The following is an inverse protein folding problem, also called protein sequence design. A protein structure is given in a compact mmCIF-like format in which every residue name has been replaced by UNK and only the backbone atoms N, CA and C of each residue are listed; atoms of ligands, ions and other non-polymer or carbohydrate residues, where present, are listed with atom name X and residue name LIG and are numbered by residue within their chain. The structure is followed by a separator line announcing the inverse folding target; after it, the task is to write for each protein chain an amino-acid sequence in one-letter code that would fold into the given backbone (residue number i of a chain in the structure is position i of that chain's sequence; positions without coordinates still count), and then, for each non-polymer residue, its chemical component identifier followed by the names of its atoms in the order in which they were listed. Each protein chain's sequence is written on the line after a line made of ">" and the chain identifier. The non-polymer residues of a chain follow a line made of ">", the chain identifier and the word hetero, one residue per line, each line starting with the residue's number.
data_IF_496309848084
#
_entry.id   IF_496309848084
#
_cell.length_a   1.000
_cell.length_b   1.000
_cell.length_c   1.000
_cell.angle_alpha   90.00
_cell.angle_beta   90.00
_cell.angle_gamma   90.00
#
_symmetry.space_group_name_H-M   'P 1'
#
loop_
_entity.id
_entity.type
_entity.pdbx_description
1 polymer ?
#
# COMPACT_ATOMS: atom_id res chain seq x y z
N UNK A 1 -6.62 9.90 17.11
CA UNK A 1 -7.46 8.70 17.39
C UNK A 1 -8.08 8.29 16.07
N UNK A 2 -8.10 7.02 15.80
CA UNK A 2 -8.56 6.18 14.95
C UNK A 2 -9.69 6.01 15.04
N UNK A 3 -10.53 5.55 14.10
CA UNK A 3 -11.78 5.45 13.42
C UNK A 3 -12.73 4.19 14.85
N UNK A 4 -13.38 4.43 15.56
CA UNK A 4 -13.71 3.00 16.83
C UNK A 4 -15.33 2.86 16.02
N UNK A 5 -16.07 3.17 15.35
CA UNK A 5 -16.81 2.76 14.75
C UNK A 5 -17.47 3.21 13.14
N UNK A 6 -17.15 2.08 12.71
CA UNK A 6 -17.60 3.04 10.65
C UNK A 6 -18.80 2.61 10.52
N UNK A 7 -19.56 2.38 11.13
CA UNK A 7 -21.42 2.74 10.63
C UNK A 7 -20.99 4.08 10.77
N UNK A 8 -20.92 4.41 12.07
CA UNK A 8 -21.37 6.13 12.55
C UNK A 8 -20.49 7.01 11.97
N UNK A 9 -19.52 6.38 11.88
CA UNK A 9 -18.46 7.72 10.49
C UNK A 9 -18.92 7.55 9.44
N UNK A 10 -19.54 6.83 8.92
CA UNK A 10 -19.69 6.69 7.42
C UNK A 10 -21.26 7.29 7.05
N UNK A 11 -21.87 7.40 8.16
CA UNK A 11 -23.64 8.12 8.32
C UNK A 11 -24.54 7.48 7.10
N UNK A 12 -23.76 5.93 7.33
CA UNK A 12 -24.68 4.61 6.87
C UNK A 12 -25.56 4.22 7.81
N UNK A 13 -26.86 3.47 7.09
CA UNK A 13 -28.22 2.60 8.28
C UNK A 13 -27.56 1.10 7.70
N UNK A 14 -27.99 0.20 8.49
CA UNK A 14 -27.16 -1.12 8.71
C UNK A 14 -27.77 -1.95 6.94
N UNK A 15 -28.99 -0.94 6.75
CA UNK A 15 -29.38 -1.47 5.51
C UNK A 15 -28.47 -0.99 4.11
N UNK A 16 -27.98 0.41 4.44
CA UNK A 16 -27.19 0.81 3.48
C UNK A 16 -25.82 -0.50 3.31
N UNK A 17 -25.24 -0.65 4.59
CA UNK A 17 -23.77 -1.37 4.56
C UNK A 17 -24.25 -2.89 4.02
N UNK A 18 -25.17 -3.57 4.53
CA UNK A 18 -25.67 -4.81 3.94
C UNK A 18 -25.62 -4.86 2.18
N UNK A 19 -26.47 -3.54 1.85
CA UNK A 19 -27.03 -3.54 0.12
C UNK A 19 -25.47 -3.49 -0.72
N UNK A 20 -24.87 -2.62 0.02
CA UNK A 20 -23.09 -2.87 -0.01
C UNK A 20 -22.49 -3.78 -0.29
N UNK A 21 -22.17 -4.64 1.01
CA UNK A 21 -22.03 -5.77 0.63
C UNK A 21 -22.36 -7.05 -0.02
N UNK A 22 -23.66 -7.18 -0.54
CA UNK A 22 -23.95 -8.06 -1.08
C UNK A 22 -24.35 -7.36 -2.86
N UNK A 23 -23.78 -6.05 -3.13
CA UNK A 23 -23.27 -5.64 -4.35
C UNK A 23 -21.86 -5.86 -4.57
N UNK A 24 -21.19 -5.85 -3.90
CA UNK A 24 -19.74 -6.20 -3.83
C UNK A 24 -19.25 -7.94 -3.41
N UNK A 25 -20.58 -8.63 -2.84
CA UNK A 25 -20.03 -9.80 -3.30
C UNK A 25 -20.86 -10.26 -4.69
N UNK A 26 -21.74 -9.75 -5.58
CA UNK A 26 -21.74 -10.19 -6.52
C UNK A 26 -21.01 -9.56 -7.53
N UNK A 27 -20.46 -8.41 -7.57
CA UNK A 27 -19.43 -7.91 -8.65
C UNK A 27 -18.21 -9.01 -8.43
N UNK A 28 -17.58 -9.75 -7.48
CA UNK A 28 -16.89 -10.58 -7.20
C UNK A 28 -17.07 -11.67 -8.03
N UNK A 29 -18.45 -12.24 -8.09
CA UNK A 29 -18.95 -13.45 -8.49
C UNK A 29 -18.99 -13.35 -9.84
N UNK A 30 -19.57 -12.41 -10.29
CA UNK A 30 -19.37 -12.18 -12.01
C UNK A 30 -18.25 -11.79 -12.26
N UNK A 31 -17.20 -11.51 -11.74
CA UNK A 31 -15.68 -11.38 -12.53
C UNK A 31 -15.00 -12.44 -12.19
N UNK A 32 -15.13 -13.32 -10.98
CA UNK A 32 -14.81 -14.92 -11.18
C UNK A 32 -15.46 -15.86 -12.13
N UNK A 33 -16.73 -15.32 -12.27
CA UNK A 33 -17.32 -16.55 -13.72
C UNK A 33 -16.63 -16.24 -14.93
N UNK A 34 -16.62 -14.56 -15.54
CA UNK A 34 -16.05 -14.41 -16.51
C UNK A 34 -14.29 -14.92 -16.51
N UNK A 35 -13.27 -15.65 -15.68
CA UNK A 35 -12.23 -15.57 -15.71
C UNK A 35 -12.45 -16.71 -17.09
N UNK A 36 -10.88 -16.41 -18.00
CA UNK A 36 -11.20 -17.57 -18.84
C UNK A 36 -10.02 -17.35 -19.63
N UNK A 37 -9.51 -17.44 -21.21
CA UNK A 37 -8.42 -17.40 -22.13
C UNK A 37 -7.89 -16.35 -21.76
N UNK A 38 -8.45 -14.99 -21.81
CA UNK A 38 -8.13 -13.41 -22.17
C UNK A 38 -7.31 -13.47 -20.76
N UNK A 39 -7.46 -13.67 -19.67
CA UNK A 39 -6.36 -13.48 -18.46
C UNK A 39 -5.75 -14.61 -18.07
N UNK A 40 -5.38 -15.54 -19.01
CA UNK A 40 -4.21 -16.75 -19.19
C UNK A 40 -3.35 -16.00 -20.13
N UNK A 41 -3.64 -15.71 -21.38
CA UNK A 41 -3.18 -15.12 -22.00
C UNK A 41 -2.15 -13.83 -21.07
N UNK A 42 -3.04 -12.84 -20.74
CA UNK A 42 -2.62 -11.86 -19.78
C UNK A 42 -0.88 -12.07 -19.13
N UNK A 43 -1.50 -12.86 -18.37
CA UNK A 43 -0.50 -13.64 -17.48
C UNK A 43 0.94 -14.33 -18.09
N UNK A 44 0.40 -15.48 -19.38
CA UNK A 44 1.39 -15.59 -19.64
C UNK A 44 2.44 -15.15 -20.38
N UNK A 45 2.01 -14.11 -21.53
CA UNK A 45 2.47 -13.42 -22.35
C UNK A 45 3.34 -12.27 -21.54
N UNK A 46 2.84 -11.79 -19.99
CA UNK A 46 3.69 -10.77 -18.78
C UNK A 46 4.77 -11.45 -18.34
N UNK A 47 4.51 -12.97 -18.16
CA UNK A 47 5.56 -13.89 -17.99
C UNK A 47 6.68 -13.98 -18.74
N UNK A 48 6.76 -14.03 -20.36
CA UNK A 48 6.99 -14.02 -21.27
C UNK A 48 8.20 -12.87 -21.40
N UNK A 49 7.14 -11.62 -21.64
CA UNK A 49 8.05 -10.25 -21.40
C UNK A 49 8.91 -10.20 -20.43
N UNK A 50 8.56 -10.60 -19.25
CA UNK A 50 9.65 -10.09 -18.38
C UNK A 50 10.79 -11.09 -18.15
N UNK A 51 10.91 -12.22 -18.67
CA UNK A 51 11.79 -13.34 -19.13
C UNK A 51 12.74 -12.60 -20.17
N UNK A 52 11.85 -12.35 -21.19
CA UNK A 52 12.99 -11.79 -22.40
C UNK A 52 13.60 -10.38 -22.08
N UNK A 53 13.29 -9.84 -21.33
CA UNK A 53 13.58 -8.16 -20.59
C UNK A 53 14.87 -8.68 -19.85
N UNK A 54 14.28 -9.54 -18.56
CA UNK A 54 15.97 -10.38 -17.57
C UNK A 54 17.15 -10.44 -18.76
N UNK A 55 16.71 -11.54 -19.84
CA UNK A 55 17.58 -11.91 -20.69
C UNK A 55 18.53 -11.54 -21.68
N UNK A 56 17.62 -9.89 -21.95
CA UNK A 56 18.13 -9.37 -23.20
C UNK A 56 18.97 -8.38 -22.45
N UNK A 57 18.60 -7.85 -21.01
CA UNK A 57 19.19 -7.03 -19.84
C UNK A 57 20.70 -7.76 -19.69
N UNK A 58 20.35 -9.48 -19.12
CA UNK A 58 21.95 -10.11 -19.19
C UNK A 58 22.76 -9.57 -20.38
N UNK A 59 21.94 -10.10 -21.23
CA UNK A 59 22.90 -9.83 -22.85
C UNK A 59 23.63 -8.71 -22.74
N UNK A 60 23.22 -8.03 -22.76
CA UNK A 60 23.35 -6.46 -22.83
C UNK A 60 24.64 -6.27 -21.76
N UNK A 61 24.53 -6.75 -20.59
CA UNK A 61 25.82 -6.75 -19.63
C UNK A 61 26.91 -7.37 -19.90
N UNK A 62 27.28 -8.45 -21.30
CA UNK A 62 28.67 -8.46 -21.57
C UNK A 62 29.05 -7.52 -22.25
N UNK A 63 28.22 -7.11 -22.87
CA UNK A 63 29.10 -5.68 -23.26
C UNK A 63 29.19 -4.12 -22.71
N UNK A 64 28.47 -4.27 -21.25
CA UNK A 64 28.55 -2.81 -20.45
C UNK A 64 29.84 -2.36 -20.50
N UNK A 65 31.11 -2.74 -20.63
CA UNK A 65 32.16 -1.87 -20.90
C UNK A 65 32.15 -0.45 -21.89
N UNK A 66 30.90 -0.76 -22.27
CA UNK A 66 30.58 0.29 -23.43
C UNK A 66 29.44 1.21 -22.27
N UNK A 67 29.07 2.48 -22.09
CA UNK A 67 27.95 3.20 -21.60
C UNK A 67 26.41 2.82 -22.32
N UNK A 68 26.24 2.58 -23.18
CA UNK A 68 25.16 2.31 -24.18
C UNK A 68 24.32 0.90 -23.76
N UNK A 69 25.26 0.04 -23.37
CA UNK A 69 24.88 -1.31 -23.37
C UNK A 69 25.01 -1.59 -21.72
N UNK A 70 25.59 -0.66 -20.96
CA UNK A 70 25.33 -0.47 -19.54
C UNK A 70 23.86 0.12 -19.52
N UNK A 71 23.69 0.99 -19.92
CA UNK A 71 22.15 2.12 -19.88
C UNK A 71 20.88 0.90 -20.45
N UNK A 72 21.26 0.27 -21.22
CA UNK A 72 20.11 -0.98 -21.66
C UNK A 72 20.38 -1.81 -20.80
N UNK A 73 21.21 -2.80 -20.21
CA UNK A 73 21.01 -3.39 -19.15
C UNK A 73 20.81 -3.26 -17.95
N UNK A 74 20.84 -1.90 -17.40
CA UNK A 74 19.90 -1.30 -16.32
C UNK A 74 18.71 -1.12 -16.72
N UNK A 75 18.00 -0.76 -17.85
CA UNK A 75 16.58 -0.28 -18.13
C UNK A 75 15.80 -1.66 -18.55
N UNK A 76 16.43 -2.47 -19.16
CA UNK A 76 15.42 -3.85 -18.96
C UNK A 76 15.94 -5.04 -17.70
N UNK A 77 16.78 -5.00 -17.13
CA UNK A 77 16.85 -5.45 -15.26
C UNK A 77 16.17 -4.79 -14.81
N UNK A 78 15.78 -3.18 -14.64
CA UNK A 78 15.23 -2.57 -13.79
C UNK A 78 13.43 -3.07 -14.04
N UNK A 79 12.95 -3.48 -15.87
CA UNK A 79 11.89 -3.18 -16.03
C UNK A 79 11.19 -4.37 -15.61
N UNK A 80 12.10 -5.65 -15.74
CA UNK A 80 12.06 -6.96 -15.84
C UNK A 80 11.68 -7.22 -14.06
N UNK A 81 12.51 -6.60 -13.38
CA UNK A 81 12.46 -7.03 -12.01
C UNK A 81 11.39 -6.16 -11.08
N UNK A 82 10.77 -5.05 -12.00
CA UNK A 82 9.61 -4.27 -11.66
C UNK A 82 8.33 -5.42 -11.54
N UNK A 83 8.43 -6.00 -12.97
CA UNK A 83 6.98 -6.30 -13.46
C UNK A 83 7.03 -7.82 -12.53
N UNK A 84 8.26 -8.97 -12.43
CA UNK A 84 8.36 -9.53 -11.14
C UNK A 84 7.85 -9.38 -10.29
N UNK A 85 8.35 -8.28 -9.57
CA UNK A 85 8.02 -7.59 -8.02
C UNK A 85 6.61 -8.11 -7.78
N UNK A 86 6.13 -6.71 -8.61
CA UNK A 86 4.58 -6.17 -8.57
C UNK A 86 3.68 -6.86 -8.84
N UNK A 87 3.88 -7.19 -10.65
CA UNK A 87 2.71 -7.74 -11.31
C UNK A 87 2.71 -8.60 -11.57
N UNK A 88 3.32 -9.69 -11.07
CA UNK A 88 3.57 -11.52 -11.27
C UNK A 88 3.96 -11.70 -10.44
N UNK A 89 4.66 -11.60 -9.35
CA UNK A 89 5.49 -12.04 -7.89
C UNK A 89 4.45 -11.87 -6.71
N UNK A 90 4.00 -10.29 -6.82
CA UNK A 90 2.92 -10.63 -6.13
C UNK A 90 1.67 -10.90 -6.02
N UNK A 91 1.13 -10.91 -7.35
CA UNK A 91 -0.41 -11.32 -7.36
C UNK A 91 -0.37 -12.63 -7.75
N UNK A 92 0.44 -13.23 -8.13
CA UNK A 92 0.52 -14.77 -8.10
C UNK A 92 0.59 -15.58 -6.51
N UNK A 93 1.55 -14.78 -5.64
CA UNK A 93 1.37 -15.32 -4.58
C UNK A 93 0.03 -14.64 -3.99
N UNK A 94 -0.67 -13.64 -4.13
CA UNK A 94 -1.78 -13.39 -3.50
C UNK A 94 -3.36 -14.68 -3.89
N UNK A 95 -2.88 -15.22 -4.82
CA UNK A 95 -3.60 -16.65 -5.45
C UNK A 95 -4.57 -16.11 -6.68
N UNK A 96 -3.97 -15.08 -6.86
CA UNK A 96 -5.04 -14.44 -7.93
C UNK A 96 -4.76 -15.25 -9.23
N UNK A 97 -3.86 -15.99 -9.50
CA UNK A 97 -4.09 -17.31 -10.55
C UNK A 97 -4.28 -18.61 -10.60
N UNK A 98 -4.64 -19.01 -8.76
CA UNK A 98 -4.96 -20.11 -8.70
C UNK A 98 -6.10 -21.05 -9.36
N UNK A 99 -7.01 -20.40 -9.81
CA UNK A 99 -8.23 -20.37 -10.38
C UNK A 99 -7.85 -21.25 -11.77
N UNK A 100 -6.71 -21.17 -11.82
CA UNK A 100 -6.02 -21.60 -13.57
C UNK A 100 -5.41 -23.12 -13.09
N UNK A 101 -5.55 -23.90 -11.98
CA UNK A 101 -4.69 -25.12 -11.44
C UNK A 101 -3.47 -25.22 -12.42
N UNK A 102 -2.76 -23.96 -12.61
CA UNK A 102 -0.91 -24.07 -13.17
C UNK A 102 -0.26 -24.75 -12.40
N UNK A 103 0.22 -25.55 -12.13
CA UNK A 103 1.61 -25.62 -11.13
C UNK A 103 2.53 -24.62 -10.82
N UNK A 104 3.26 -24.30 -11.94
CA UNK A 104 3.87 -22.95 -12.74
C UNK A 104 3.54 -21.78 -12.02
N UNK A 105 2.20 -21.46 -12.12
CA UNK A 105 1.39 -19.83 -11.79
C UNK A 105 0.62 -20.47 -10.37
N UNK A 106 1.48 -20.32 -10.16
CA UNK A 106 0.30 -20.80 -7.90
C UNK A 106 0.95 -20.40 -7.12
N UNK A 107 0.49 -19.63 -6.31
CA UNK A 107 0.95 -19.32 -5.26
C UNK A 107 1.84 -19.53 -3.85
N UNK A 108 1.45 -21.36 -4.08
CA UNK A 108 2.36 -21.88 -2.80
C UNK A 108 3.41 -22.82 -3.75
N UNK A 109 3.82 -22.19 -5.47
CA UNK A 109 5.38 -22.92 -5.55
C UNK A 109 5.46 -21.43 -6.39
N UNK A 110 5.32 -20.46 -6.39
CA UNK A 110 6.07 -19.31 -7.32
C UNK A 110 6.82 -18.91 -6.21
N UNK A 111 8.16 -18.24 -6.51
CA UNK A 111 8.96 -17.70 -5.58
C UNK A 111 10.00 -16.71 -6.55
N UNK A 112 9.52 -15.31 -6.14
CA UNK A 112 9.82 -14.11 -6.91
C UNK A 112 11.40 -13.63 -6.87
N UNK A 113 11.64 -12.67 -7.67
CA UNK A 113 13.26 -12.19 -7.92
C UNK A 113 13.19 -11.41 -6.57
N UNK A 114 13.16 -11.62 -5.47
CA UNK A 114 13.36 -10.69 -4.12
C UNK A 114 13.86 -11.52 -2.64
N UNK A 115 14.05 -10.71 -1.92
CA UNK A 115 14.76 -11.43 -0.96
C UNK A 115 13.85 -12.16 0.40
N UNK A 116 12.39 -11.39 0.47
CA UNK A 116 11.20 -12.17 1.13
C UNK A 116 11.08 -13.64 0.34
N UNK A 117 11.29 -14.36 1.28
CA UNK A 117 10.35 -15.49 1.18
C UNK A 117 9.04 -15.70 0.68
N UNK A 118 8.50 -16.83 -0.37
CA UNK A 118 7.15 -16.55 -0.63
C UNK A 118 6.73 -16.74 0.64
N UNK A 119 6.61 -17.74 1.25
CA UNK A 119 5.90 -18.00 2.30
C UNK A 119 5.74 -17.23 3.64
N UNK A 120 7.03 -16.00 4.06
CA UNK A 120 6.97 -14.94 4.96
C UNK A 120 6.23 -13.66 3.92
N UNK A 121 5.99 -13.97 2.92
CA UNK A 121 4.85 -12.94 2.12
C UNK A 121 4.09 -13.45 2.46
N UNK A 122 3.53 -14.23 1.93
CA UNK A 122 2.10 -14.62 2.30
C UNK A 122 1.39 -14.59 3.61
N UNK A 123 2.13 -15.00 4.63
CA UNK A 123 1.83 -14.61 6.24
C UNK A 123 1.64 -13.30 6.49
N UNK A 124 3.06 -12.39 6.48
CA UNK A 124 2.83 -11.04 6.39
C UNK A 124 1.75 -10.28 6.01
N UNK A 125 1.61 -10.44 4.50
CA UNK A 125 0.85 -9.59 3.46
C UNK A 125 -0.73 -10.17 3.71
N UNK A 126 -0.67 -11.75 3.33
CA UNK A 126 -1.67 -12.09 2.90
C UNK A 126 -2.74 -11.89 4.19
N UNK A 127 -2.16 -13.13 4.93
CA UNK A 127 -2.64 -13.70 6.51
C UNK A 127 -2.89 -12.51 7.26
N UNK A 128 -1.85 -11.86 7.09
CA UNK A 128 -1.75 -10.39 8.55
C UNK A 128 -2.54 -9.10 7.71
N UNK A 129 -1.71 -8.45 6.99
CA UNK A 129 -2.23 -7.23 6.41
C UNK A 129 -2.89 -6.89 6.02
N UNK A 130 -3.95 -8.18 4.82
CA UNK A 130 -4.52 -7.97 3.97
C UNK A 130 -6.25 -8.36 5.08
N UNK A 131 -5.79 -8.78 6.05
CA UNK A 131 -7.13 -9.42 7.12
C UNK A 131 -7.49 -8.17 8.21
N UNK A 132 -5.90 -7.60 8.79
CA UNK A 132 -6.05 -5.96 9.87
C UNK A 132 -5.56 -4.65 9.33
N UNK A 133 -5.98 -4.54 7.72
CA UNK A 133 -5.34 -3.31 7.09
C UNK A 133 -6.10 -2.10 7.83
N UNK A 134 -4.86 -1.62 7.83
CA UNK A 134 -4.98 0.14 9.02
C UNK A 134 -5.26 0.02 10.30
N UNK A 135 -5.47 -1.52 10.72
CA UNK A 135 -5.72 -1.37 12.76
C UNK A 135 -4.74 -1.35 13.12
N UNK A 136 -4.57 -0.08 13.96
CA UNK A 136 -3.64 0.30 14.86
C UNK A 136 -3.09 -0.71 15.66
N UNK A 137 -2.15 -0.95 15.91
CA UNK A 137 -1.11 -2.77 16.78
C UNK A 137 -2.12 -3.93 16.24
N UNK A 138 -2.26 -4.25 15.29
CA UNK A 138 -2.86 -5.06 14.40
C UNK A 138 -2.06 -5.33 12.92
N UNK A 139 -2.39 -4.30 12.26
CA UNK A 139 -1.66 -4.32 11.03
C UNK A 139 -0.04 -3.19 11.64
N UNK A 140 1.10 -4.40 11.34
CA UNK A 140 2.55 -3.59 11.18
C UNK A 140 2.61 -2.90 9.57
N UNK A 141 2.11 -3.06 9.16
CA UNK A 141 2.48 -2.00 7.96
C UNK A 141 1.91 -0.94 7.90
N UNK A 142 1.48 -0.11 8.82
CA UNK A 142 1.17 1.22 9.27
C UNK A 142 2.63 1.52 9.79
N UNK A 143 2.99 2.34 8.46
CA UNK A 143 4.53 2.70 8.78
C UNK A 143 5.51 1.34 9.48
N UNK A 144 5.58 0.45 9.00
CA UNK A 144 6.66 -0.59 9.37
C UNK A 144 7.17 -0.70 10.55
N UNK A 145 6.47 -0.56 11.68
CA UNK A 145 7.36 -0.41 12.74
C UNK A 145 8.08 0.62 12.68
N UNK A 146 8.18 1.11 11.72
CA UNK A 146 10.34 2.06 12.23
C UNK A 146 9.67 3.90 11.31
N UNK A 147 8.39 3.75 10.71
CA UNK A 147 7.97 5.06 10.17
C UNK A 147 6.40 5.63 11.06
N UNK A 148 6.23 6.87 11.49
CA UNK A 148 5.43 7.24 12.11
C UNK A 148 4.84 7.96 11.00
N UNK A 149 3.77 7.08 10.63
CA UNK A 149 2.39 7.46 9.44
C UNK A 149 1.32 7.85 10.75
N UNK A 150 1.15 7.89 11.18
CA UNK A 150 -0.31 8.78 12.19
C UNK A 150 0.14 9.25 13.46
N UNK A 151 -0.73 10.31 13.70
CA UNK A 151 -0.29 11.27 14.92
C UNK A 151 -0.32 10.14 16.34
N UNK A 152 -1.39 8.76 16.05
CA UNK A 152 -1.49 8.18 17.30
C UNK A 152 -0.91 7.32 17.59
N UNK A 153 0.25 7.21 17.21
CA UNK A 153 1.51 6.37 17.19
C UNK A 153 2.63 7.98 18.48
N UNK A 154 2.64 7.08 19.43
CA UNK A 154 3.61 8.24 20.46
C UNK A 154 4.74 8.59 19.69
N UNK A 155 5.02 10.04 19.64
CA UNK A 155 6.43 10.47 19.20
C UNK A 155 7.66 10.20 20.06
N UNK A 156 8.86 9.76 19.32
CA UNK A 156 9.82 9.46 20.40
C UNK A 156 10.91 10.37 19.23
N UNK A 157 12.14 10.75 19.87
CA UNK A 157 13.31 11.69 19.45
C UNK A 157 13.97 10.70 18.45
N UNK A 158 13.26 9.13 17.64
CA UNK A 158 14.40 8.78 16.89
C UNK A 158 12.99 9.83 15.30
N UNK A 159 11.94 9.71 16.00
CA UNK A 159 11.14 10.01 14.80
C UNK A 159 11.59 11.83 14.19
N UNK A 160 12.46 12.43 14.81
CA UNK A 160 12.86 14.29 14.00
C UNK A 160 14.12 13.02 12.96
N UNK A 161 14.54 11.99 12.61
CA UNK A 161 15.35 11.85 11.56
C UNK A 161 14.30 10.54 10.67
N UNK A 162 13.15 10.59 10.77
CA UNK A 162 12.33 10.00 9.75
C UNK A 162 12.34 10.45 8.06
N UNK A 163 13.24 11.05 7.66
CA UNK A 163 13.36 11.80 6.63
C UNK A 163 14.56 10.94 5.95
N UNK A 164 15.67 10.41 6.89
CA UNK A 164 17.05 10.00 6.58
C UNK A 164 16.47 8.12 6.81
N UNK A 165 15.57 7.94 7.57
CA UNK A 165 15.01 6.70 7.64
C UNK A 165 14.33 5.89 6.60
N UNK A 166 13.25 6.85 6.23
CA UNK A 166 12.74 6.97 4.90
C UNK A 166 13.35 6.76 3.37
N UNK A 167 14.21 7.65 3.78
CA UNK A 167 15.00 7.37 2.51
C UNK A 167 15.69 5.92 2.35
N UNK A 168 16.31 5.58 3.43
CA UNK A 168 16.95 4.31 3.77
C UNK A 168 15.89 3.26 3.88
N UNK A 169 15.14 3.53 3.79
CA UNK A 169 13.68 2.02 3.67
C UNK A 169 13.48 2.13 2.17
N UNK A 170 13.22 3.11 1.49
CA UNK A 170 13.14 3.46 0.46
C UNK A 170 14.32 2.49 -0.40
N UNK A 171 15.13 3.04 -0.46
CA UNK A 171 16.66 2.38 -1.42
C UNK A 171 16.56 1.10 -0.69
N UNK A 172 16.49 0.80 0.63
CA UNK A 172 16.86 -0.77 0.90
C UNK A 172 15.27 -1.56 0.94
N UNK A 173 13.82 -1.05 0.16
CA UNK A 173 12.86 -1.63 0.20
C UNK A 173 12.49 -3.39 0.39
N UNK A 174 13.77 -3.73 -0.80
CA UNK A 174 13.74 -5.37 -0.56
C UNK A 174 14.07 -5.75 1.00
N UNK A 175 15.06 -5.18 1.10
CA UNK A 175 15.87 -5.98 2.40
C UNK A 175 14.60 -6.00 3.37
N UNK A 176 14.15 -4.66 3.28
CA UNK A 176 12.80 -4.56 4.27
C UNK A 176 11.85 -5.22 4.99
N UNK A 177 11.68 -5.44 3.13
CA UNK A 177 10.40 -6.41 3.11
C UNK A 177 11.01 -7.85 3.66
N UNK A 178 12.20 -8.13 3.31
CA UNK A 178 12.47 -9.77 3.25
C UNK A 178 12.74 -10.13 4.71
N UNK A 179 13.10 -9.42 5.56
CA UNK A 179 13.08 -9.37 6.92
C UNK A 179 12.11 -8.77 8.14
N UNK A 180 11.21 -8.12 7.09
CA UNK A 180 10.19 -8.22 7.61
C UNK A 180 9.12 -9.46 8.86
N UNK A 181 9.13 -10.64 8.81
CA UNK A 181 8.29 -11.14 8.95
C UNK A 181 9.27 -11.77 9.92
N UNK A 182 10.46 -11.36 10.00
CA UNK A 182 11.69 -12.22 11.21
C UNK A 182 11.50 -11.53 12.32
N UNK A 183 10.87 -10.06 12.13
CA UNK A 183 10.34 -9.36 13.54
C UNK A 183 11.72 -9.42 14.89
N UNK A 184 12.61 -8.72 14.20
CA UNK A 184 14.05 -8.63 14.77
C UNK A 184 13.80 -7.81 15.92
N UNK A 185 12.41 -6.71 15.84
CA UNK A 185 12.99 -5.74 16.72
C UNK A 185 12.08 -6.26 18.29
N UNK A 186 11.23 -7.57 17.81
CA UNK A 186 10.44 -8.14 18.80
C UNK A 186 11.31 -9.25 19.57
N UNK A 187 12.75 -9.79 18.92
CA UNK A 187 13.49 -10.20 19.78
C UNK A 187 14.37 -9.52 20.73
N UNK A 188 15.12 -7.92 20.05
CA UNK A 188 15.54 -7.36 20.05
C UNK A 188 14.71 -6.76 22.06
N UNK A 189 13.19 -6.69 21.76
CA UNK A 189 12.64 -5.80 22.87
C UNK A 189 12.04 -7.35 23.87
N UNK A 190 12.82 -8.61 24.03
CA UNK A 190 12.75 -9.69 24.53
C UNK A 190 10.87 -10.30 24.55
N UNK A 191 10.86 -10.11 23.50
CA UNK A 191 9.54 -10.28 23.14
C UNK A 191 9.20 -11.56 22.26
N UNK A 192 10.16 -11.91 21.70
CA UNK A 192 10.33 -13.54 21.05
C UNK A 192 11.68 -14.10 21.53
N UNK A 193 11.43 -15.09 21.48
CA UNK A 193 12.86 -16.11 21.31
C UNK A 193 13.60 -16.38 20.06
N UNK A 194 15.28 -16.56 20.36
CA UNK A 194 15.34 -17.01 19.43
C UNK A 194 14.95 -18.53 18.33
N UNK A 195 14.89 -19.40 19.64
CA UNK A 195 14.04 -20.15 19.06
C UNK A 195 12.68 -20.60 17.88
N UNK A 196 12.00 -18.94 18.04
CA UNK A 196 11.25 -18.69 17.58
C UNK A 196 11.61 -18.08 16.03
N UNK A 197 12.45 -17.24 16.43
CA UNK A 197 12.88 -15.94 15.25
C UNK A 197 13.62 -16.98 14.61
N UNK A 198 14.32 -17.90 14.65
CA UNK A 198 15.66 -18.92 14.24
C UNK A 198 14.95 -19.29 12.63
N UNK A 199 14.22 -20.05 12.72
CA UNK A 199 13.39 -20.63 11.27
C UNK A 199 13.03 -19.41 10.45
N UNK A 200 12.26 -18.27 10.39
CA UNK A 200 12.57 -17.41 9.53
C UNK A 200 13.51 -16.61 9.20
N UNK A 201 14.62 -16.14 10.01
CA UNK A 201 15.81 -15.79 9.92
C UNK A 201 16.32 -16.53 8.95
N UNK A 202 16.59 -17.45 8.85
CA UNK A 202 17.35 -18.47 8.40
C UNK A 202 16.76 -18.82 7.04
N UNK A 203 15.82 -18.92 7.06
CA UNK A 203 14.80 -18.96 5.78
C UNK A 203 15.23 -17.83 4.53
N UNK A 204 14.91 -16.50 5.21
CA UNK A 204 15.20 -15.11 4.52
C UNK A 204 16.60 -15.31 4.30
N UNK A 205 17.58 -15.41 4.93
CA UNK A 205 19.25 -15.68 5.28
C UNK A 205 19.60 -16.91 4.06
N UNK A 206 18.53 -17.84 3.84
CA UNK A 206 19.11 -18.84 2.69
C UNK A 206 18.85 -18.44 1.39
N UNK A 207 17.50 -17.53 1.57
CA UNK A 207 17.33 -16.53 0.13
C UNK A 207 17.82 -15.74 -0.76
N UNK A 208 18.25 -15.02 0.60
CA UNK A 208 19.27 -13.65 0.32
C UNK A 208 20.70 -14.08 -0.35
N UNK A 209 21.25 -15.50 0.54
CA UNK A 209 22.55 -15.56 -0.18
C UNK A 209 22.39 -15.70 -1.48
N UNK A 210 21.46 -16.85 -1.98
CA UNK A 210 21.16 -17.63 -3.20
C UNK A 210 20.90 -16.45 -4.23
N UNK A 211 20.39 -15.43 -4.13
CA UNK A 211 19.97 -14.16 -4.72
C UNK A 211 21.20 -13.11 -5.02
N UNK A 212 21.98 -12.76 -3.58
CA UNK A 212 23.02 -11.99 -3.46
C UNK A 212 24.41 -12.88 -4.73
N UNK A 213 23.82 -14.46 -4.80
CA UNK A 213 25.25 -15.17 -5.08
C UNK A 213 25.02 -15.16 -6.46
N UNK A 214 23.69 -15.34 -7.22
CA UNK A 214 23.28 -14.59 -8.40
C UNK A 214 23.56 -13.58 -9.13
N UNK A 215 23.22 -12.53 -8.09
CA UNK A 215 23.20 -11.29 -9.03
C UNK A 215 25.15 -10.26 -8.64
N UNK A 216 25.24 -10.97 -7.71
CA UNK A 216 27.13 -10.27 -7.74
C UNK A 216 27.94 -11.16 -7.85
N UNK A 217 27.69 -12.40 -7.43
CA UNK A 217 29.13 -13.49 -8.76
C UNK A 217 28.92 -14.17 -9.40
N UNK A 218 27.88 -14.71 -10.00
CA UNK A 218 27.29 -15.74 -10.91
C UNK A 218 27.44 -14.96 -12.56
N UNK A 219 26.42 -14.00 -12.35
CA UNK A 219 26.12 -12.87 -13.27
C UNK A 219 27.55 -12.05 -13.74
N UNK A 220 28.11 -11.39 -12.65
CA UNK A 220 29.42 -10.64 -12.67
C UNK A 220 30.21 -11.19 -13.35
N UNK A 221 30.91 -12.60 -12.73
CA UNK A 221 31.77 -14.10 -13.28
C UNK A 221 31.37 -14.17 -15.32
N UNK A 222 30.00 -14.66 -15.15
CA UNK A 222 29.71 -14.40 -16.36
C UNK A 222 30.07 -13.26 -17.79
N UNK A 223 29.84 -12.00 -17.29
CA UNK A 223 30.60 -10.92 -18.07
C UNK A 223 31.54 -10.86 -18.00
N UNK A 224 32.64 -11.68 -17.45
CA UNK A 224 34.14 -11.72 -17.75
C UNK A 224 34.76 -9.95 -17.64
N UNK A 225 35.42 -9.76 -18.58
CA UNK A 225 36.46 -8.60 -18.13
C UNK A 225 35.26 -7.18 -17.58
N UNK A 226 34.06 -7.30 -18.11
CA UNK A 226 32.68 -6.47 -17.70
C UNK A 226 32.79 -6.69 -15.92
N UNK A 227 32.66 -7.62 -15.46
CA UNK A 227 32.31 -7.85 -13.84
C UNK A 227 31.82 -6.58 -12.69
N UNK A 228 32.83 -5.74 -12.66
CA UNK A 228 32.50 -4.22 -12.18
C UNK A 228 31.35 -4.04 -12.67
N UNK A 229 31.38 -3.58 -13.79
CA UNK A 229 30.01 -3.13 -14.55
C UNK A 229 28.79 -3.57 -14.19
N UNK A 230 28.35 -4.93 -14.24
CA UNK A 230 27.55 -5.84 -14.50
C UNK A 230 26.59 -5.61 -12.80
N UNK A 231 27.94 -5.74 -11.66
CA UNK A 231 27.85 -5.55 -10.21
C UNK A 231 27.14 -4.06 -10.13
N UNK A 232 27.32 -2.91 -10.36
CA UNK A 232 26.64 -1.95 -10.69
C UNK A 232 25.55 -1.71 -11.30
N UNK A 233 25.33 -2.31 -12.53
CA UNK A 233 24.26 -2.37 -13.38
C UNK A 233 23.46 -3.10 -12.20
N UNK A 234 23.18 -4.27 -11.62
CA UNK A 234 22.61 -5.31 -10.67
C UNK A 234 22.21 -4.38 -9.54
N UNK A 235 23.18 -3.62 -9.12
CA UNK A 235 22.93 -3.33 -7.99
C UNK A 235 21.72 -1.87 -8.19
N UNK A 236 22.39 -1.07 -9.37
CA UNK A 236 21.19 0.18 -9.60
C UNK A 236 19.91 -0.45 -9.86
N UNK A 237 19.23 -1.99 -10.65
CA UNK A 237 18.29 -2.56 -10.88
C UNK A 237 17.80 -2.71 -10.16
N UNK A 238 18.38 -3.43 -8.73
CA UNK A 238 17.58 -3.49 -7.65
C UNK A 238 17.25 -2.55 -6.73
N UNK A 239 17.57 -0.83 -6.81
CA UNK A 239 17.54 0.51 -6.97
C UNK A 239 16.41 0.59 -6.82
N UNK A 240 16.30 1.00 -8.29
CA UNK A 240 15.33 0.96 -9.25
C UNK A 240 14.02 0.89 -8.78
N UNK A 241 14.02 -1.18 -8.79
CA UNK A 241 13.11 -1.62 -7.89
C UNK A 241 12.50 -1.50 -6.97
N UNK A 242 13.54 -1.49 -5.58
CA UNK A 242 12.91 -0.60 -4.14
C UNK A 242 12.51 0.44 -4.45
N UNK A 243 13.07 1.18 -5.23
CA UNK A 243 12.27 2.78 -4.79
C UNK A 243 11.23 2.90 -5.44
N UNK A 244 10.92 2.12 -6.36
CA UNK A 244 9.58 1.93 -7.12
C UNK A 244 8.53 1.14 -6.44
N UNK A 245 8.85 0.29 -5.87
CA UNK A 245 8.07 -0.64 -4.96
C UNK A 245 7.54 0.35 -3.86
N UNK A 246 8.44 0.48 -3.29
CA UNK A 246 8.11 1.51 -1.89
C UNK A 246 7.26 2.43 -2.42
N UNK A 247 7.56 3.64 -3.68
CA UNK A 247 6.56 4.11 -3.82
C UNK A 247 4.89 3.65 -4.16
N UNK A 248 4.97 2.98 -4.88
CA UNK A 248 3.84 2.33 -5.15
C UNK A 248 3.06 1.89 -3.41
N UNK A 249 3.32 1.05 -3.21
CA UNK A 249 3.21 0.23 -2.07
C UNK A 249 2.63 1.31 -1.04
N UNK A 250 3.19 2.87 -0.89
CA UNK A 250 3.09 3.90 0.06
C UNK A 250 2.02 4.47 -0.37
N UNK A 251 1.90 4.49 -1.55
CA UNK A 251 0.60 5.59 -2.12
C UNK A 251 -0.85 4.56 -1.84
N UNK A 252 -0.31 3.21 -1.75
CA UNK A 252 -1.75 2.84 -1.26
C UNK A 252 -2.31 2.69 0.16
N UNK A 253 -1.70 3.07 1.18
CA UNK A 253 -1.90 2.86 2.35
C UNK A 253 -1.64 4.08 3.00
N UNK A 254 -0.29 5.35 2.74
CA UNK A 254 -0.44 5.83 3.35
C UNK A 254 -0.76 7.59 3.46
N UNK A 255 -1.83 7.43 2.14
CA UNK A 255 -1.32 9.30 1.66
C UNK A 255 -2.54 9.56 2.58
N UNK A 256 -2.47 11.06 2.55
CA UNK A 256 -4.06 11.68 3.28
C UNK A 256 -5.15 11.30 2.71
N UNK A 257 -5.49 10.83 4.12
CA UNK A 257 -7.48 10.77 3.38
C UNK A 257 -7.59 8.93 3.31
N UNK A 258 -6.66 8.57 3.55
CA UNK A 258 -6.66 6.83 3.75
C UNK A 258 -6.58 6.56 5.47
N UNK A 259 -8.08 5.83 5.69
CA UNK A 259 -8.43 6.06 7.69
C UNK A 259 -7.66 5.16 7.99
N UNK A 260 -7.45 5.25 9.27
CA UNK A 260 -6.98 4.06 10.34
C UNK A 260 -8.12 3.66 11.02
N UNK A 261 -7.54 2.54 11.51
CA UNK A 261 -9.20 2.00 12.47
C UNK A 261 -8.54 1.90 13.90
N UNK A 262 -9.51 1.70 15.13
CA UNK A 262 -9.06 0.83 15.80
C UNK A 262 -9.07 -0.50 16.50
N UNK A 263 -8.94 -1.11 17.71
CA UNK A 263 -9.26 -2.72 17.70
C UNK A 263 -10.75 -2.71 18.61
N UNK A 264 -11.11 -1.95 18.65
CA UNK A 264 -12.70 -1.84 18.78
C UNK A 264 -13.52 -1.95 17.88
N UNK A 265 -13.41 -1.02 16.52
CA UNK A 265 -13.97 -1.58 15.43
C UNK A 265 -13.81 -2.83 14.86
N UNK A 266 -12.65 -3.82 15.20
CA UNK A 266 -12.02 -5.11 14.72
C UNK A 266 -13.30 -5.71 15.43
N UNK A 267 -13.66 -6.03 16.78
CA UNK A 267 -13.67 -7.22 17.80
C UNK A 267 -15.28 -7.10 17.02
N UNK A 268 -16.43 -6.51 16.35
CA UNK A 268 -17.22 -6.96 16.19
C UNK A 268 -17.74 -6.65 14.74
N UNK A 269 -16.86 -6.19 13.73
CA UNK A 269 -17.03 -6.43 12.66
C UNK A 269 -17.56 -7.62 11.93
N UNK A 270 -18.71 -6.82 10.86
CA UNK A 270 -19.43 -7.82 10.11
C UNK A 270 -18.17 -8.01 9.00
N UNK A 271 -18.72 -8.71 7.95
CA UNK A 271 -18.57 -9.20 6.53
C UNK A 271 -18.26 -7.52 6.08
N UNK A 272 -19.77 -7.16 5.14
CA UNK A 272 -20.24 -6.21 4.99
C UNK A 272 -19.30 -5.09 5.42
N UNK A 273 -18.91 -4.60 6.78
CA UNK A 273 -18.04 -3.60 7.02
C UNK A 273 -16.69 -3.92 7.17
N UNK A 274 -16.42 -4.98 7.05
CA UNK A 274 -14.91 -4.99 6.21
C UNK A 274 -14.52 -4.57 5.18
N UNK A 275 -15.70 -4.48 4.34
CA UNK A 275 -15.64 -4.02 2.84
C UNK A 275 -15.64 -2.76 2.80
N UNK A 276 -16.66 -2.13 4.28
CA UNK A 276 -15.97 -0.28 4.35
C UNK A 276 -14.54 -0.19 4.32
N UNK A 277 -14.28 -1.05 5.54
CA UNK A 277 -12.59 -0.68 6.47
C UNK A 277 -12.16 -0.66 5.13
N UNK A 278 -11.74 -1.98 4.49
CA UNK A 278 -10.87 -1.72 3.43
C UNK A 278 -10.65 -1.03 2.21
N UNK A 279 -12.07 -0.18 1.93
CA UNK A 279 -12.46 0.67 1.33
C UNK A 279 -11.80 2.22 1.73
N UNK A 280 -12.09 2.23 2.93
CA UNK A 280 -12.00 3.69 3.07
C UNK A 280 -10.31 3.62 3.99
N UNK A 281 -9.87 2.48 4.38
CA UNK A 281 -8.59 2.44 4.77
C UNK A 281 -7.43 2.34 3.45
N UNK A 282 -7.82 2.19 2.27
CA UNK A 282 -7.12 2.52 1.22
C UNK A 282 -7.02 3.62 0.42
N UNK A 283 -5.78 3.32 -0.67
CA UNK A 283 -5.90 4.81 -1.68
C UNK A 283 -5.27 4.32 -2.87
N UNK A 284 -6.02 5.04 -3.65
CA UNK A 284 -6.08 4.32 -5.43
C UNK A 284 -5.35 5.59 -6.28
N UNK A 285 -4.44 5.24 -6.99
CA UNK A 285 -3.82 6.48 -8.13
C UNK A 285 -3.77 6.39 -9.38
N UNK A 286 -4.72 7.50 -10.02
CA UNK A 286 -4.55 7.42 -11.73
C UNK A 286 -3.42 7.28 -12.34
N UNK A 287 -3.35 6.37 -13.34
CA UNK A 287 -2.46 5.69 -13.82
C UNK A 287 -3.02 5.82 -15.65
N UNK A 288 -2.25 5.67 -16.77
CA UNK A 288 -2.36 5.07 -18.11
C UNK A 288 -1.78 3.55 -17.86
N UNK A 289 -2.09 3.31 -18.81
CA UNK A 289 -1.78 1.24 -19.03
C UNK A 289 -0.02 0.82 -18.50
N UNK A 290 0.82 1.89 -19.12
CA UNK A 290 1.80 1.68 -18.73
C UNK A 290 2.14 1.61 -17.23
N UNK A 291 1.76 2.93 -16.52
CA UNK A 291 2.08 2.91 -14.98
C UNK A 291 1.11 1.80 -13.80
N UNK A 292 -0.26 1.35 -15.11
CA UNK A 292 -1.04 0.45 -14.41
C UNK A 292 -0.37 -1.01 -14.27
N UNK A 293 0.61 -1.40 -15.16
CA UNK A 293 1.24 -2.49 -15.22
C UNK A 293 2.51 -2.50 -14.52
N UNK A 294 3.22 -1.68 -14.68
CA UNK A 294 4.43 -1.28 -13.94
C UNK A 294 4.11 -1.18 -12.29
N UNK A 295 3.18 -0.73 -11.94
CA UNK A 295 2.70 -0.99 -10.09
C UNK A 295 1.80 -2.30 -10.11
N UNK A 296 2.27 -3.10 -10.94
CA UNK A 296 1.26 -4.05 -10.47
C UNK A 296 -0.44 -4.39 -10.41
N UNK A 297 -1.03 -3.21 -11.17
CA UNK A 297 -2.47 -3.06 -10.47
C UNK A 297 -2.91 -2.44 -9.42
N UNK A 298 -1.58 -2.16 -8.67
CA UNK A 298 -1.47 -1.39 -6.91
C UNK A 298 -2.29 0.12 -7.01
N UNK A 299 -2.77 0.40 -8.45
CA UNK A 299 -2.82 1.78 -8.63
C UNK A 299 -3.99 1.88 -8.17
N UNK A 300 -5.57 0.34 -7.87
CA UNK A 300 -6.23 0.24 -7.87
C UNK A 300 -6.05 -0.83 -6.55
N UNK A 301 -5.42 -0.12 -5.02
CA UNK A 301 -5.45 -0.77 -3.65
C UNK A 301 -6.82 -0.76 -3.71
N UNK A 302 -7.62 -0.06 -3.67
CA UNK A 302 -9.11 -0.29 -2.70
C UNK A 302 -9.64 -1.46 -3.51
N UNK A 303 -9.44 -2.08 -4.32
CA UNK A 303 -10.22 -3.22 -5.38
C UNK A 303 -9.36 -4.29 -4.76
N UNK A 304 -7.66 -4.11 -4.80
CA UNK A 304 -7.22 -5.30 -3.94
C UNK A 304 -7.26 -5.51 -2.71
N UNK A 305 -7.91 -4.70 -2.22
CA UNK A 305 -7.81 -5.03 -0.66
C UNK A 305 -9.32 -5.76 -0.54
N UNK A 306 -9.96 -5.39 -1.01
CA UNK A 306 -11.49 -6.34 -1.04
C UNK A 306 -11.56 -7.19 -1.83
N UNK A 307 -10.93 -7.51 -2.69
CA UNK A 307 -10.54 -8.96 -3.58
C UNK A 307 -9.34 -9.24 -3.99
N UNK A 308 -8.81 -9.58 -2.47
CA UNK A 308 -7.07 -9.51 -2.97
C UNK A 308 -6.54 -10.95 -3.77
N UNK A 309 -7.55 -12.08 -4.06
CA UNK A 309 -7.53 -12.85 -5.09
C UNK A 309 -8.33 -12.43 -6.26
N UNK A 310 -8.49 -11.66 -6.78
CA UNK A 310 -9.09 -11.35 -8.01
C UNK A 310 -7.85 -11.17 -8.66
N UNK A 311 -7.75 -11.61 -10.21
CA UNK A 311 -7.04 -11.11 -11.07
C UNK A 311 -6.61 -9.63 -11.62
N UNK A 312 -5.13 -9.09 -11.57
CA UNK A 312 -4.81 -8.24 -11.26
C UNK A 312 -5.43 -7.33 -12.47
N UNK A 313 -5.36 -7.98 -13.81
CA UNK A 313 -5.96 -7.29 -15.04
C UNK A 313 -6.97 -7.03 -14.69
N UNK A 314 -8.30 -7.53 -13.92
CA UNK A 314 -9.27 -6.90 -13.68
C UNK A 314 -9.57 -5.68 -12.80
N UNK A 315 -9.10 -5.30 -12.01
CA UNK A 315 -8.57 -4.59 -10.86
C UNK A 315 -9.45 -2.69 -11.30
N UNK A 316 -8.94 -2.33 -12.89
CA UNK A 316 -9.85 -1.27 -13.48
C UNK A 316 -10.89 -1.35 -13.79
N UNK A 317 -11.61 -2.54 -14.17
CA UNK A 317 -12.95 -3.00 -14.44
C UNK A 317 -13.75 -2.85 -12.67
N UNK A 318 -13.53 -3.54 -12.39
CA UNK A 318 -13.99 -3.54 -11.12
C UNK A 318 -14.11 -2.32 -10.50
N UNK A 319 -12.64 -1.83 -10.36
CA UNK A 319 -12.53 -0.11 -9.57
C UNK A 319 -13.66 0.72 -9.80
N UNK A 320 -14.49 0.45 -11.74
CA UNK A 320 -15.29 1.39 -12.21
C UNK A 320 -16.55 1.19 -11.58
N UNK A 321 -17.17 -0.48 -10.89
CA UNK A 321 -18.47 -0.76 -10.54
C UNK A 321 -18.43 -0.02 -9.15
N UNK A 322 -16.46 -0.46 -8.05
CA UNK A 322 -16.69 0.29 -6.77
C UNK A 322 -17.02 1.64 -6.65
N UNK A 323 -16.17 2.57 -7.57
CA UNK A 323 -16.50 3.88 -7.49
C UNK A 323 -17.95 4.28 -7.85
N UNK A 324 -19.11 4.00 -8.62
CA UNK A 324 -19.81 3.78 -8.69
C UNK A 324 -20.97 3.31 -7.21
N UNK A 325 -20.63 2.74 -6.61
CA UNK A 325 -21.10 2.39 -5.42
C UNK A 325 -20.99 3.42 -4.04
N UNK A 326 -19.85 3.86 -3.96
CA UNK A 326 -19.02 4.70 -3.30
C UNK A 326 -20.15 6.23 -3.48
N UNK A 327 -20.15 6.70 -5.07
CA UNK A 327 -21.02 7.38 -5.62
C UNK A 327 -22.37 7.49 -4.96
N UNK A 328 -22.84 6.21 -5.45
CA UNK A 328 -24.53 6.47 -4.95
C UNK A 328 -24.52 6.63 -3.06
N UNK A 329 -23.98 6.06 -2.65
CA UNK A 329 -23.64 5.63 -0.76
C UNK A 329 -23.62 7.04 -0.48
N UNK A 330 -22.97 8.10 -1.09
CA UNK A 330 -22.20 8.92 -0.77
C UNK A 330 -20.80 8.86 -0.02
N UNK A 331 -19.81 7.76 0.03
CA UNK A 331 -18.76 7.35 -0.08
C UNK A 331 -17.69 7.79 -0.58
N UNK A 332 -16.37 7.96 0.01
CA UNK A 332 -15.26 8.60 -0.47
C UNK A 332 -15.00 7.55 -1.32
N UNK A 333 -13.75 7.85 -2.65
CA UNK A 333 -13.21 7.00 -3.31
C UNK A 333 -12.08 7.54 -3.66
N UNK A 334 -10.73 7.13 -2.60
CA UNK A 334 -9.71 8.22 -2.35
C UNK A 334 -8.69 8.11 -3.35
N UNK A 335 -9.12 8.57 -4.43
CA UNK A 335 -8.16 8.71 -5.74
C UNK A 335 -7.45 9.77 -6.41
N UNK A 336 -6.21 10.15 -6.85
CA UNK A 336 -5.41 11.07 -7.52
C UNK A 336 -4.87 10.61 -8.67
N UNK A 337 -3.67 11.65 -9.00
CA UNK A 337 -2.89 11.43 -9.54
C UNK A 337 -1.61 10.48 -8.80
N UNK A 338 -0.87 9.84 -9.27
CA UNK A 338 0.62 9.33 -9.14
C UNK A 338 1.40 10.62 -8.29
N UNK A 339 1.49 11.20 -8.63
CA UNK A 339 2.39 12.07 -7.85
C UNK A 339 1.73 12.70 -6.77
N UNK A 340 0.68 13.38 -6.91
CA UNK A 340 0.13 13.43 -5.79
C UNK A 340 -0.29 12.75 -4.72
N UNK A 341 -0.37 11.71 -4.67
CA UNK A 341 -0.19 10.63 -3.72
C UNK A 341 0.96 10.42 -3.07
N UNK A 342 1.82 10.33 -4.18
CA UNK A 342 3.24 10.31 -3.54
C UNK A 342 3.55 11.44 -2.77
N UNK A 343 3.12 12.40 -2.75
CA UNK A 343 3.71 13.79 -2.40
C UNK A 343 2.49 13.94 -0.79
N UNK A 344 1.66 13.10 -0.75
CA UNK A 344 0.64 13.24 0.31
C UNK A 344 1.30 12.44 1.25
N UNK A 345 1.84 11.36 0.66
CA UNK A 345 2.71 10.58 1.99
C UNK A 345 4.45 11.17 2.28
N UNK A 346 5.01 12.28 1.48
CA UNK A 346 6.17 12.40 2.09
C UNK A 346 5.68 13.26 2.49
N UNK A 347 4.91 13.92 2.68
CA UNK A 347 4.43 15.41 3.26
C UNK A 347 3.95 15.33 5.09
N UNK A 348 3.25 14.11 4.87
CA UNK A 348 2.76 12.94 6.06
C UNK A 348 3.91 13.03 7.05
N UNK A 349 4.61 12.42 6.12
CA UNK A 349 6.07 11.68 7.28
C UNK A 349 7.11 12.94 7.25
N UNK A 350 7.04 13.87 6.82
CA UNK A 350 7.91 14.90 7.11
C UNK A 350 7.23 15.63 8.21
N UNK A 351 5.78 15.92 8.25
CA UNK A 351 5.19 16.88 9.30
C UNK A 351 5.27 15.91 10.55
N UNK A 352 4.62 14.51 10.39
CA UNK A 352 5.38 13.71 11.68
C UNK A 352 6.28 13.23 12.36
N UNK A 353 7.34 14.28 11.67
CA UNK A 353 9.02 14.05 12.15
C UNK A 353 8.64 14.92 13.52
N UNK A 354 7.80 15.91 13.83
CA UNK A 354 7.79 16.80 14.50
C UNK A 354 6.68 16.07 15.78
N UNK A 355 6.93 16.62 17.33
CA UNK A 355 5.65 16.06 18.25
C UNK A 355 4.58 16.83 17.98
N UNK A 356 3.18 16.07 18.11
CA UNK A 356 1.98 16.24 18.19
C UNK A 356 1.51 17.88 18.79
N UNK A 357 1.79 18.29 19.51
CA UNK A 357 2.30 19.63 20.26
C UNK A 357 2.16 20.57 19.49
N UNK A 358 2.69 20.61 18.27
CA UNK A 358 3.45 21.49 17.37
C UNK A 358 2.95 21.36 15.97
N UNK A 359 1.65 20.68 15.79
CA UNK A 359 0.98 19.89 14.80
C UNK A 359 -0.57 20.97 14.98
N UNK A 360 -0.58 22.37 14.04
CA UNK A 360 -1.85 23.03 14.21
C UNK A 360 -3.15 21.91 14.10
N UNK A 361 -3.04 21.18 12.96
CA UNK A 361 -4.44 20.73 12.50
C UNK A 361 -5.18 19.45 13.92
N UNK A 362 -6.35 19.85 13.79
CA UNK A 362 -6.98 19.20 15.24
C UNK A 362 -6.79 17.73 14.89
N UNK A 363 -6.43 16.72 16.01
CA UNK A 363 -6.15 15.66 16.28
C UNK A 363 -7.74 14.47 15.89
N UNK A 364 -8.38 14.95 15.41
CA UNK A 364 -10.36 14.29 15.51
C UNK A 364 -10.24 14.92 13.65
N UNK A 365 -9.79 15.90 13.19
CA UNK A 365 -9.88 16.04 11.57
C UNK A 365 -8.76 16.56 11.06
N UNK A 366 -7.38 15.88 11.41
CA UNK A 366 -6.06 15.63 10.36
C UNK A 366 -6.42 15.37 9.20
N UNK A 367 -5.18 15.37 8.02
CA UNK A 367 -5.20 14.78 6.84
C UNK A 367 -4.89 13.40 7.04
N UNK A 368 -3.83 13.16 7.74
CA UNK A 368 -3.31 11.63 8.16
C UNK A 368 -4.49 10.76 9.23
N UNK A 369 -4.88 11.61 9.83
CA UNK A 369 -5.88 10.54 10.49
C UNK A 369 -7.05 11.24 11.04
N UNK A 370 -8.13 10.66 10.91
CA UNK A 370 -9.53 10.89 11.70
C UNK A 370 -10.14 9.98 12.57
N UNK A 371 -10.91 10.89 13.44
CA UNK A 371 -11.86 9.68 14.25
C UNK A 371 -13.32 10.06 14.16
N UNK A 372 -14.13 9.23 14.69
CA UNK A 372 -15.59 9.57 15.00
C UNK A 372 -16.18 11.09 15.04
N UNK A 373 -15.15 11.41 16.17
CA UNK A 373 -15.43 13.03 17.07
C UNK A 373 -15.00 14.20 16.23
N UNK A 374 -14.70 13.58 14.55
CA UNK A 374 -14.37 14.10 14.03
C UNK A 374 -15.97 15.10 13.43
N UNK A 375 -16.76 14.52 13.78
CA UNK A 375 -18.26 15.60 12.96
C UNK A 375 -18.89 15.48 14.39
N UNK A 376 -18.80 15.24 15.42
CA UNK A 376 -19.53 15.75 16.84
C UNK A 376 -18.80 17.06 17.80
N UNK A 377 -17.27 16.92 17.02
CA UNK A 377 -16.81 18.31 17.53
C UNK A 377 -17.04 19.73 16.72
N UNK A 378 -17.63 19.22 15.34
CA UNK A 378 -18.20 20.23 14.55
C UNK A 378 -19.31 20.69 13.96
N UNK A 379 -20.56 20.61 14.98
CA UNK A 379 -21.75 20.46 14.73
C UNK A 379 -22.47 21.16 13.48
N UNK A 380 -21.68 22.49 13.03
CA UNK A 380 -21.81 23.12 11.85
C UNK A 380 -21.82 22.11 10.51
N UNK A 381 -21.05 20.99 10.63
CA UNK A 381 -20.71 19.74 9.82
C UNK A 381 -21.70 18.91 10.00
N UNK A 382 -22.05 18.08 11.21
CA UNK A 382 -22.52 16.88 11.41
C UNK A 382 -24.80 17.36 11.35
N UNK A 383 -24.93 18.66 11.44
CA UNK A 383 -26.20 19.03 11.33
C UNK A 383 -26.53 19.01 9.11
N UNK A 384 -25.32 19.36 8.76
CA UNK A 384 -25.53 18.74 7.73
C UNK A 384 -25.94 17.42 7.10
N UNK A 385 -25.48 16.74 7.79
CA UNK A 385 -25.22 15.38 7.35
C UNK A 385 -26.33 14.15 8.04
N UNK A 386 -26.79 12.98 7.31
CA UNK A 386 -28.02 11.93 7.71
C UNK A 386 -27.43 11.18 7.70
N UNK A 387 -28.13 9.93 8.45
CA UNK A 387 -28.24 8.73 8.39
C UNK A 387 -29.01 8.29 6.84
N UNK A 388 -28.43 7.42 5.96
CA UNK A 388 -29.15 6.92 4.58
C UNK A 388 -29.63 8.06 3.98
N UNK A 389 -30.57 7.56 3.15
CA UNK A 389 -31.27 8.35 1.96
C UNK A 389 -32.38 9.29 2.93
N UNK A 390 -32.79 10.66 2.20
CA UNK A 390 -33.45 11.09 2.96
C UNK A 390 -34.94 10.81 2.38
N UNK A 391 -36.10 11.82 2.57
CA UNK A 391 -37.15 11.24 2.13
C UNK A 391 -37.89 11.87 0.49
N UNK A 392 -36.39 12.60 -0.34
CA UNK A 392 -35.99 12.58 -1.96
C UNK A 392 -35.59 11.82 -2.06
N UNK A 393 -34.68 10.99 -1.41
CA UNK A 393 -33.32 9.71 -1.80
C UNK A 393 -32.26 9.99 -1.99
N UNK A 394 -31.95 11.48 -1.50
CA UNK A 394 -30.56 12.11 -1.66
C UNK A 394 -30.04 11.73 -0.35
N UNK A 395 -28.65 12.13 -0.47
CA UNK A 395 -27.72 11.19 0.82
C UNK A 395 -26.84 12.51 1.06
N UNK A 396 -26.25 12.31 2.34
CA UNK A 396 -25.35 13.56 2.85
C UNK A 396 -24.49 12.87 3.95
N UNK A 397 -23.64 11.86 3.51
CA UNK A 397 -22.83 11.18 4.15
C UNK A 397 -21.43 11.42 4.14
N UNK A 398 -20.38 10.38 4.57
CA UNK A 398 -19.46 10.41 4.65
C UNK A 398 -18.41 11.60 3.30
N UNK A 399 -18.37 11.08 2.34
CA UNK A 399 -17.75 12.08 1.15
C UNK A 399 -18.49 13.65 1.12
N UNK A 400 -19.74 13.72 1.71
CA UNK A 400 -20.12 15.16 1.82
C UNK A 400 -19.40 15.54 3.14
N UNK A 401 -19.35 14.57 3.93
CA UNK A 401 -18.87 15.04 5.81
C UNK A 401 -17.47 15.83 5.17
N UNK A 402 -16.69 14.82 4.75
CA UNK A 402 -15.25 14.87 4.35
C UNK A 402 -14.68 16.15 3.40
N UNK A 403 -15.80 16.62 2.64
CA UNK A 403 -15.59 17.61 1.86
C UNK A 403 -15.54 18.99 2.83
N UNK A 404 -16.32 18.70 3.81
CA UNK A 404 -17.14 20.31 4.77
C UNK A 404 -15.98 19.86 5.85
N UNK A 405 -15.25 19.37 6.46
CA UNK A 405 -14.24 18.71 7.57
C UNK A 405 -13.00 19.32 6.86
N UNK A 406 -12.81 18.95 5.56
CA UNK A 406 -11.84 19.57 4.59
C UNK A 406 -11.27 20.62 5.30
N UNK A 407 -12.62 21.63 4.74
CA UNK A 407 -12.61 23.63 4.96
C UNK A 407 -12.11 23.76 6.42
N UNK A 408 -12.41 23.16 7.60
CA UNK A 408 -11.86 23.26 8.48
C UNK A 408 -10.71 23.50 8.62
N UNK A 409 -9.75 22.59 8.47
CA UNK A 409 -8.31 22.57 8.85
C UNK A 409 -8.06 23.67 8.45
N UNK A 410 -6.29 23.83 9.44
CA UNK A 410 -5.75 25.33 9.10
C UNK A 410 -4.84 25.45 7.67
N UNK A 411 -5.21 26.36 7.66
CA UNK A 411 -4.07 27.16 6.64
C UNK A 411 -2.78 27.24 6.80
N UNK A 412 -1.89 27.46 5.94
CA UNK A 412 -0.30 26.99 5.87
C UNK A 412 -0.19 28.23 6.75
N UNK A 413 -1.12 29.55 6.45
CA UNK A 413 -1.00 30.40 7.64
C UNK A 413 -0.53 30.54 8.86
N UNK A 414 -1.85 29.17 9.05
CA UNK A 414 -2.35 29.50 10.54
C UNK A 414 -1.63 28.49 10.93
N UNK A 415 -0.81 27.29 10.55
CA UNK A 415 -0.18 26.65 10.86
C UNK A 415 1.32 27.09 11.00
N UNK A 416 1.63 28.08 10.26
CA UNK A 416 2.91 29.30 10.89
C UNK A 416 2.66 29.61 12.35
N UNK A 417 1.71 30.20 11.94
CA UNK A 417 1.57 31.10 13.47
C UNK A 417 1.76 29.81 14.63
N UNK A 418 0.79 28.81 14.04
CA UNK A 418 0.91 28.32 15.54
C UNK A 418 1.66 27.59 16.43
N UNK A 419 2.86 27.16 15.13
CA UNK A 419 4.02 26.85 14.87
C UNK A 419 4.81 28.09 15.96
N UNK A 420 4.68 29.38 15.50
CA UNK A 420 5.51 30.56 15.94
C UNK A 420 5.00 30.61 17.57
N UNK A 421 3.87 30.11 18.02
CA UNK A 421 2.83 30.87 19.14
C UNK A 421 2.19 31.51 18.86
N UNK A 422 1.96 32.15 17.98
CA UNK A 422 1.04 33.63 17.78
C UNK A 422 -0.30 32.73 17.28
N UNK A 423 -0.36 32.35 17.62
CA UNK A 423 -2.12 31.32 17.30
C UNK A 423 -2.90 32.96 17.43
N UNK A 424 -3.96 33.21 17.18
CA UNK A 424 -5.14 34.40 17.12
C UNK A 424 -6.00 33.51 17.53
N UNK A 425 -6.50 34.17 18.94
CA UNK A 425 -7.80 33.57 18.95
C UNK A 425 -8.79 33.51 18.30
N UNK A 426 -9.51 32.17 17.84
CA UNK A 426 -10.62 31.93 16.94
C UNK A 426 -11.30 32.75 17.79
N UNK A 427 -11.87 33.80 17.15
CA UNK A 427 -13.45 34.39 17.17
C UNK A 427 -14.59 33.66 16.79
N UNK A 428 -14.74 32.66 17.77
CA UNK A 428 -16.41 32.40 16.80
C UNK A 428 -17.24 33.50 16.65
N UNK A 429 -17.50 33.41 15.49
CA UNK A 429 -18.19 34.44 14.98
C UNK A 429 -19.72 33.43 14.03
#
# INVERSE_FOLDING_TARGET
>A
MAIDNIQAYSHLSDEDIREIGARLDAIREEFEADLGEKDVRYIKGLIRTQRYMEVAGRAALLFSGRKPFWFAGVTLLSLSKILENLEIGHNVMHGQWDWMNDPEIHSTTWEWDNICPGSQWMHTHNAVHHKYTNILGMDTDVGYGILRVTRDRKWTTMHAFQPIVNATLASLFQWAVGFYDVELGKLAAGRATWKETAPKFWETARKAGKQNLRDYVLFPALSGPNYKSTITANATANFIRSVWAYAVIFCGHFPDEAETFTKEQYKNETHDEWYLRQMLGSANFRGGKILTILSGNLNYQVEHHIFPDMPSNRLSEIGKRVEQICKEYDLPYNTDSFPAQLFKVQKTLLKLTLPNKLLAADRDNAPEVRSNRAFTKYPEVENQLHVGADEKGERAGLRTGLKLLKKLRPTVVQSIQHFSGRTPQRTLA
#
